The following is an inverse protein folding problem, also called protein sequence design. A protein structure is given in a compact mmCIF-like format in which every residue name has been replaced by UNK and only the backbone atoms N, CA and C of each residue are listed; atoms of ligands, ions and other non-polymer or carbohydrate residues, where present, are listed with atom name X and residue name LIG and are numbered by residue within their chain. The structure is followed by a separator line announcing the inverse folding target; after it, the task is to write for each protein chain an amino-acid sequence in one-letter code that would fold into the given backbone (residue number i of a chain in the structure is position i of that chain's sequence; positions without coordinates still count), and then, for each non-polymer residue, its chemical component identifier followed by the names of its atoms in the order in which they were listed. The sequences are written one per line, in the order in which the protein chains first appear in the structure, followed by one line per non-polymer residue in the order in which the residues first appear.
data_IF_708640641510
#
_entry.id   IF_708640641510
#
_cell.length_a   1.000
_cell.length_b   1.000
_cell.length_c   1.000
_cell.angle_alpha   90.00
_cell.angle_beta   90.00
_cell.angle_gamma   90.00
#
_symmetry.space_group_name_H-M   'P 1'
#
loop_
_entity.id
_entity.type
_entity.pdbx_description
1 polymer ?
#
# COMPACT_ATOMS: atom_id res chain seq x y z
N UNK A 1 -17.33 15.00 1.48
CA UNK A 1 -15.79 15.68 1.01
C UNK A 1 -15.45 14.37 0.17
N UNK A 2 -15.11 13.79 -0.86
CA UNK A 2 -13.94 13.17 -1.06
C UNK A 2 -12.46 13.24 -0.35
N UNK A 3 -12.12 12.18 -0.38
CA UNK A 3 -10.56 11.87 -0.07
C UNK A 3 -9.83 10.96 -1.39
N UNK A 4 -8.89 11.55 -2.00
CA UNK A 4 -8.21 10.91 -3.19
C UNK A 4 -7.65 9.84 -2.28
N UNK A 5 -7.55 8.47 -2.91
CA UNK A 5 -6.18 7.84 -2.63
C UNK A 5 -4.48 8.25 -2.78
N UNK A 6 -3.55 8.57 -1.68
CA UNK A 6 -2.40 8.68 -2.23
C UNK A 6 -1.36 8.29 -3.51
N UNK A 7 -1.27 8.85 -4.43
CA UNK A 7 -0.19 8.64 -5.33
C UNK A 7 0.92 7.96 -5.18
N UNK A 8 1.36 7.34 -5.63
CA UNK A 8 2.87 6.74 -5.18
C UNK A 8 4.04 7.96 -5.35
N UNK A 9 4.67 8.39 -4.88
CA UNK A 9 5.47 9.22 -5.34
C UNK A 9 7.26 8.36 -5.26
N UNK A 10 7.74 8.45 -6.04
CA UNK A 10 8.51 7.51 -6.17
C UNK A 10 10.69 8.38 -5.29
N UNK A 11 10.12 7.82 -4.26
CA UNK A 11 11.25 8.10 -3.31
C UNK A 11 10.91 8.18 -2.30
N UNK A 12 9.79 8.60 -1.46
CA UNK A 12 9.39 8.57 -0.28
C UNK A 12 8.18 7.38 0.24
N UNK A 13 8.57 6.44 0.64
CA UNK A 13 7.90 5.51 0.75
C UNK A 13 6.91 5.90 2.38
N UNK A 14 7.53 6.69 2.95
CA UNK A 14 7.11 6.77 4.19
C UNK A 14 6.56 8.00 4.51
N UNK A 15 6.32 8.63 3.62
CA UNK A 15 5.12 10.03 3.56
C UNK A 15 3.81 9.44 2.76
N UNK A 16 4.55 8.49 2.02
CA UNK A 16 3.17 8.11 0.90
C UNK A 16 2.35 7.23 2.14
N UNK A 17 3.16 5.81 2.84
CA UNK A 17 2.65 5.29 3.87
C UNK A 17 1.98 6.00 5.43
N UNK A 18 2.24 7.31 5.54
CA UNK A 18 1.56 7.97 6.28
C UNK A 18 0.17 8.71 5.89
N UNK A 19 0.21 9.00 4.62
CA UNK A 19 -1.18 9.35 3.45
C UNK A 19 -2.22 8.36 3.09
N UNK A 20 -1.31 7.54 3.02
CA UNK A 20 -2.40 5.89 2.72
C UNK A 20 -3.00 5.59 4.54
N UNK A 21 -2.66 5.71 5.21
CA UNK A 21 -3.20 5.34 6.61
C UNK A 21 -4.05 6.73 7.38
N UNK A 22 -3.93 7.54 6.82
CA UNK A 22 -5.13 8.21 7.00
C UNK A 22 -6.41 8.16 6.04
N UNK A 23 -5.75 7.76 4.66
CA UNK A 23 -7.17 7.44 3.49
C UNK A 23 -8.09 6.39 4.29
N UNK A 24 -7.24 5.59 4.61
CA UNK A 24 -7.97 3.87 5.37
C UNK A 24 -8.53 4.14 6.76
N UNK A 25 -8.32 4.72 7.60
CA UNK A 25 -8.80 5.86 8.89
C UNK A 25 -9.92 6.21 8.48
N UNK A 26 -9.94 7.14 7.50
CA UNK A 26 -11.09 7.98 6.80
C UNK A 26 -12.11 7.17 6.21
N UNK A 27 -11.68 6.45 5.66
CA UNK A 27 -13.16 5.66 5.06
C UNK A 27 -13.01 4.16 5.91
N UNK A 28 -12.58 3.95 7.18
CA UNK A 28 -12.89 2.70 7.77
C UNK A 28 -12.40 1.57 6.80
N UNK A 29 -11.36 1.19 6.20
CA UNK A 29 -11.54 0.35 5.48
C UNK A 29 -11.01 -1.12 6.29
N UNK A 30 -11.14 -2.21 5.68
CA UNK A 30 -10.79 -3.14 6.50
C UNK A 30 -9.65 -3.85 6.13
N UNK A 31 -9.34 -4.01 7.54
CA UNK A 31 -7.33 -4.25 7.42
C UNK A 31 -7.60 -5.70 5.88
N UNK A 32 -8.15 -6.50 6.14
CA UNK A 32 -8.30 -7.37 5.20
C UNK A 32 -7.96 -7.06 3.48
N UNK A 33 -8.59 -5.86 3.09
CA UNK A 33 -8.76 -5.38 2.02
C UNK A 33 -7.86 -3.82 2.00
N UNK A 34 -6.49 -3.46 2.91
CA UNK A 34 -5.50 -2.71 2.44
C UNK A 34 -4.57 -2.70 1.96
N UNK A 35 -4.07 -4.07 1.63
CA UNK A 35 -2.92 -4.37 0.74
C UNK A 35 -3.67 -4.27 -0.53
N UNK A 36 -4.37 -4.90 -0.99
CA UNK A 36 -5.56 -4.85 -2.23
C UNK A 36 -5.69 -3.51 -3.25
N UNK A 37 -6.33 -2.58 -2.06
CA UNK A 37 -6.08 -1.31 -2.61
C UNK A 37 -4.86 -0.34 -2.62
N UNK A 38 -3.79 -0.76 -1.51
CA UNK A 38 -2.68 -0.15 -1.72
C UNK A 38 -1.88 -0.46 -2.63
N UNK A 39 -2.33 -1.67 -3.59
CA UNK A 39 -1.48 -2.54 -4.76
C UNK A 39 -1.86 -1.76 -6.13
N UNK A 40 -2.85 -1.56 -6.09
CA UNK A 40 -3.56 -0.88 -7.48
C UNK A 40 -3.07 0.36 -7.39
N UNK A 41 -2.21 1.16 -6.58
CA UNK A 41 -2.48 2.57 -6.71
C UNK A 41 -0.51 2.61 -6.29
N UNK A 42 0.17 1.49 -6.46
CA UNK A 42 1.55 1.30 -6.81
C UNK A 42 2.13 1.37 -8.30
N UNK A 43 2.84 2.49 -8.87
CA UNK A 43 3.52 2.38 -10.11
C UNK A 43 4.82 2.13 -10.15
N UNK A 44 5.23 1.56 -11.92
CA UNK A 44 6.36 1.19 -11.90
C UNK A 44 7.25 0.17 -11.34
N UNK A 45 8.03 0.30 -10.29
CA UNK A 45 9.25 -0.46 -9.67
C UNK A 45 8.17 -1.43 -8.78
N UNK A 46 7.68 -0.54 -8.39
CA UNK A 46 6.96 -0.77 -6.68
C UNK A 46 6.14 -2.11 -6.88
N UNK A 47 5.25 -2.03 -8.04
CA UNK A 47 4.13 -2.91 -8.01
C UNK A 47 5.15 -4.31 -8.96
N UNK A 48 5.83 -4.16 -9.35
CA UNK A 48 6.84 -5.52 -9.35
C UNK A 48 7.48 -6.05 -8.15
N UNK A 49 8.03 -5.32 -7.30
CA UNK A 49 8.23 -5.80 -6.29
C UNK A 49 6.98 -6.86 -5.14
N UNK A 50 5.93 -6.01 -5.09
CA UNK A 50 4.53 -6.65 -4.36
C UNK A 50 4.56 -7.59 -5.45
N UNK A 51 4.65 -8.38 -7.07
CA UNK A 51 4.25 -9.44 -7.06
C UNK A 51 5.35 -10.62 -6.95
N UNK A 52 6.42 -9.94 -7.00
CA UNK A 52 7.51 -10.93 -6.16
C UNK A 52 7.71 -11.36 -5.06
N UNK A 53 7.35 -10.37 -3.82
CA UNK A 53 6.77 -10.65 -2.64
C UNK A 53 5.27 -11.54 -2.81
N UNK A 54 4.73 -11.36 -3.48
CA UNK A 54 3.06 -11.98 -3.28
C UNK A 54 3.57 -13.74 -3.70
N UNK A 55 4.65 -13.87 -4.65
CA UNK A 55 5.12 -15.09 -5.45
C UNK A 55 6.19 -15.99 -5.01
N UNK A 56 6.31 -15.45 -3.64
CA UNK A 56 7.61 -16.04 -2.64
C UNK A 56 6.35 -16.40 -1.25
N UNK A 57 6.11 -15.26 -1.11
CA UNK A 57 5.21 -15.29 0.51
C UNK A 57 3.75 -15.80 0.50
N UNK A 58 3.00 -15.15 -0.78
CA UNK A 58 1.52 -15.43 -0.86
C UNK A 58 0.86 -14.00 -0.45
N UNK A 59 0.02 -13.89 0.14
CA UNK A 59 -1.11 -13.00 0.41
C UNK A 59 -0.33 -12.24 1.78
N UNK A 60 -0.08 -10.86 1.12
CA UNK A 60 0.83 -10.25 2.55
C UNK A 60 -0.47 -9.67 3.37
N UNK A 61 0.23 -10.02 4.69
CA UNK A 61 -0.80 -8.98 5.53
C UNK A 61 -0.24 -7.61 5.33
N UNK A 62 -1.44 -6.38 6.04
CA UNK A 62 -0.93 -5.18 5.83
C UNK A 62 0.51 -4.88 6.71
N UNK A 63 1.03 -6.16 8.19
CA UNK A 63 2.19 -5.80 8.63
C UNK A 63 2.85 -5.94 7.73
N UNK A 64 2.79 -7.18 6.79
CA UNK A 64 4.55 -7.50 6.21
C UNK A 64 4.52 -6.74 5.09
N UNK A 65 3.24 -6.34 4.27
CA UNK A 65 3.71 -4.95 3.24
C UNK A 65 4.41 -3.82 3.59
N UNK A 66 3.67 -3.16 4.90
CA UNK A 66 4.39 -1.85 5.46
C UNK A 66 5.84 -2.53 5.68
N UNK A 67 6.25 -3.34 6.38
CA UNK A 67 7.74 -3.92 6.46
C UNK A 67 9.04 -4.15 5.35
N UNK A 68 8.10 -4.33 4.19
CA UNK A 68 8.95 -4.45 2.36
C UNK A 68 8.92 -3.02 1.74
N UNK A 69 8.13 -2.51 2.10
CA UNK A 69 8.33 -0.69 1.63
C UNK A 69 9.43 -0.51 2.36
N UNK A 70 9.81 -0.29 3.23
CA UNK A 70 10.68 0.32 4.41
C UNK A 70 12.13 -0.32 4.76
#
# INVERSE_FOLDING_TARGET
MRVDFPRWEDGDPTGWLSCVKCYFRYHRTPEATMVDIAVIHLERDAIQWYNWLEHTQGVLTWRQFKSGLL
#
